data_IF_841862213958
#
_entry.id   IF_841862213958
#
_cell.length_a   1.000
_cell.length_b   1.000
_cell.length_c   1.000
_cell.angle_alpha   90.00
_cell.angle_beta   90.00
_cell.angle_gamma   90.00
#
_symmetry.space_group_name_H-M   'P 1'
#
loop_
_entity.id
_entity.type
_entity.pdbx_description
1 polymer ?
#
# COMPACT_ATOMS: atom_id res chain seq x y z
N UNK A 1 6.09 8.10 12.09
CA UNK A 1 4.92 7.44 11.88
C UNK A 1 4.95 5.72 11.55
N UNK A 2 3.81 4.85 12.27
CA UNK A 2 3.74 3.83 12.16
C UNK A 2 3.01 3.35 10.53
N UNK A 3 3.08 2.00 10.17
CA UNK A 3 1.36 1.65 9.34
C UNK A 3 1.08 0.88 9.84
N UNK A 4 -0.36 0.40 9.35
CA UNK A 4 -1.15 -0.21 10.01
C UNK A 4 -1.88 -1.29 8.97
N UNK A 5 -2.20 -2.50 9.74
CA UNK A 5 -2.28 -3.29 8.39
C UNK A 5 -4.39 -3.08 8.61
N UNK A 6 -5.01 -2.46 7.84
CA UNK A 6 -7.05 -2.52 8.24
C UNK A 6 -7.78 -3.67 7.49
N UNK A 7 -6.68 -4.41 6.41
CA UNK A 7 -7.42 -5.85 6.63
C UNK A 7 -6.53 -6.75 6.45
N UNK A 8 -7.20 -8.11 6.97
CA UNK A 8 -6.16 -9.29 6.18
C UNK A 8 -7.04 -10.39 6.15
N UNK A 9 -7.21 -10.57 4.55
CA UNK A 9 -7.96 -11.93 4.27
C UNK A 9 -6.71 -12.87 3.79
N UNK A 10 -7.31 -14.18 3.24
CA UNK A 10 -6.72 -15.50 2.99
C UNK A 10 -6.07 -15.25 1.70
N UNK A 11 -6.14 -14.38 0.84
CA UNK A 11 -5.61 -13.88 -0.36
C UNK A 11 -5.30 -13.27 -0.65
N UNK A 12 -5.71 -11.69 0.10
CA UNK A 12 -5.39 -10.42 0.10
C UNK A 12 -5.48 -9.86 1.47
N UNK A 13 -4.74 -8.54 1.19
CA UNK A 13 -4.57 -7.31 2.99
C UNK A 13 -4.31 -6.67 1.95
N UNK A 14 -4.70 -5.45 3.29
CA UNK A 14 -4.60 -3.89 3.01
C UNK A 14 -3.88 -3.05 3.85
N UNK A 15 -2.78 -2.92 3.78
CA UNK A 15 -1.92 -1.69 4.95
C UNK A 15 -2.06 -0.19 4.58
N UNK A 16 -2.62 0.59 5.55
CA UNK A 16 -2.15 2.08 5.40
C UNK A 16 -1.09 2.69 6.16
N UNK A 17 -0.95 3.97 6.10
CA UNK A 17 -0.45 5.16 6.74
C UNK A 17 -0.93 6.46 6.74
N UNK A 18 -0.58 7.39 6.94
CA UNK A 18 -0.92 8.91 7.15
C UNK A 18 -0.88 9.49 5.49
N UNK A 19 -0.65 8.58 4.31
CA UNK A 19 -0.23 9.33 3.20
C UNK A 19 -0.51 8.58 1.46
N UNK A 20 -0.70 6.67 2.21
CA UNK A 20 -0.92 5.85 1.52
C UNK A 20 -1.82 4.69 1.53
N UNK A 21 -1.88 3.71 1.01
CA UNK A 21 -2.58 2.85 1.39
C UNK A 21 -2.21 1.73 0.05
N UNK A 22 -1.90 0.87 0.22
CA UNK A 22 -1.85 -0.54 -0.39
C UNK A 22 -2.34 -1.85 -0.31
N UNK A 23 -2.92 -2.17 -1.13
CA UNK A 23 -3.95 -3.44 -1.64
C UNK A 23 -2.51 -4.90 -1.98
N UNK A 24 -2.15 -5.73 -1.26
CA UNK A 24 -1.56 -6.98 -1.35
C UNK A 24 -2.01 -8.12 -1.84
N UNK A 25 -2.43 -8.43 -2.98
CA UNK A 25 -2.60 -9.90 -3.72
C UNK A 25 -1.32 -10.99 -3.14
N UNK A 26 -1.54 -11.96 -2.64
CA UNK A 26 -0.76 -13.11 -2.18
C UNK A 26 0.63 -12.60 -1.62
N UNK A 27 0.86 -11.11 -1.40
CA UNK A 27 2.30 -10.53 -0.55
C UNK A 27 2.63 -9.68 -1.57
N UNK A 28 1.88 -9.75 -2.72
CA UNK A 28 2.52 -8.93 -4.19
C UNK A 28 1.58 -7.34 -3.92
N UNK A 29 2.18 -6.21 -4.11
CA UNK A 29 1.44 -4.99 -4.14
C UNK A 29 0.68 -4.96 -5.71
N UNK A 30 -0.53 -4.88 -5.52
CA UNK A 30 -1.51 -5.03 -7.02
C UNK A 30 -2.29 -3.62 -7.29
N UNK A 31 -2.09 -2.57 -5.86
CA UNK A 31 -3.11 -1.42 -6.32
C UNK A 31 -2.57 -0.88 -5.21
N UNK A 32 -2.70 0.78 -5.25
CA UNK A 32 -2.66 1.38 -4.34
C UNK A 32 -2.93 2.90 -4.29
N UNK A 33 -2.89 3.56 -3.47
CA UNK A 33 -3.82 5.14 -3.91
C UNK A 33 -3.09 6.32 -2.36
N UNK A 34 -2.61 7.32 -3.15
CA UNK A 34 -1.58 8.14 -2.10
C UNK A 34 -2.48 9.21 -2.43
N UNK A 35 -2.16 10.15 -0.79
CA UNK A 35 -2.69 11.00 -0.80
C UNK A 35 -3.07 12.70 -1.63
N UNK A 36 -1.66 12.79 -2.64
CA UNK A 36 -2.10 13.43 -3.99
C UNK A 36 -2.44 13.05 -5.12
N UNK A 37 -2.32 12.04 -5.35
CA UNK A 37 -2.77 11.47 -6.83
C UNK A 37 -3.98 10.24 -6.63
N UNK A 38 -4.64 10.13 -5.34
CA UNK A 38 -5.99 9.43 -5.28
C UNK A 38 -5.55 8.10 -5.84
N UNK A 39 -6.13 6.83 -5.93
CA UNK A 39 -5.39 5.90 -7.07
C UNK A 39 -5.09 5.47 -7.85
N UNK A 40 -3.72 4.66 -7.67
CA UNK A 40 -2.79 4.39 -8.70
C UNK A 40 -3.71 3.96 -10.15
N UNK A 41 -2.83 3.48 -11.08
CA UNK A 41 -2.94 2.76 -12.08
C UNK A 41 -3.03 1.34 -11.21
N UNK A 42 -4.06 0.00 -11.52
CA UNK A 42 -3.35 -0.96 -11.42
C UNK A 42 -2.00 -1.62 -11.72
N UNK A 43 -1.05 -1.66 -10.49
CA UNK A 43 0.60 -2.69 -10.46
C UNK A 43 0.95 -1.11 -10.93
N UNK A 44 0.83 0.07 -11.23
CA UNK A 44 1.70 0.95 -10.79
C UNK A 44 2.34 2.15 -9.38
N UNK A 45 2.89 1.16 -9.12
CA UNK A 45 3.31 1.68 -7.27
C UNK A 45 4.48 2.48 -7.27
N UNK A 46 5.00 3.36 -8.39
CA UNK A 46 6.08 4.13 -8.75
C UNK A 46 5.31 5.59 -8.18
N UNK A 47 5.04 5.74 -6.78
CA UNK A 47 5.18 6.83 -6.01
C UNK A 47 5.98 6.92 -4.88
N UNK A 48 6.58 7.77 -4.26
CA UNK A 48 7.02 8.19 -2.97
C UNK A 48 6.11 8.04 -2.14
N UNK A 49 5.02 8.38 -1.97
CA UNK A 49 4.66 7.37 -0.45
C UNK A 49 3.59 6.24 -0.45
N UNK A 50 4.12 5.88 -2.06
CA UNK A 50 3.91 4.16 -1.90
C UNK A 50 5.39 3.44 -1.44
N UNK A 51 6.47 3.68 -1.96
CA UNK A 51 7.79 3.84 -2.13
C UNK A 51 8.27 3.57 -0.11
N UNK A 52 7.42 5.02 0.29
CA UNK A 52 7.94 4.76 1.92
C UNK A 52 6.45 3.77 2.50
N UNK A 53 5.64 3.37 2.26
CA UNK A 53 4.71 2.56 2.91
C UNK A 53 5.43 1.08 2.99
N UNK A 54 5.94 0.99 1.78
CA UNK A 54 6.78 -0.32 1.20
C UNK A 54 7.60 -0.64 2.07
N UNK A 55 8.77 0.54 2.26
CA UNK A 55 9.75 0.40 2.97
C UNK A 55 9.29 -0.06 4.67
N UNK A 56 8.60 0.79 5.13
CA UNK A 56 7.52 0.39 6.43
C UNK A 56 7.13 -1.07 6.82
N UNK A 57 6.32 -1.35 5.51
CA UNK A 57 5.67 -2.84 5.21
C UNK A 57 7.38 -4.12 5.73
N UNK A 58 8.11 -3.45 4.99
CA UNK A 58 9.60 -4.63 4.30
C UNK A 58 10.83 -4.29 5.81
N UNK A 59 10.72 -3.47 6.43
CA UNK A 59 11.66 -3.25 7.17
C UNK A 59 11.47 -3.94 8.50
#
# INVERSE_FOLDING_TARGET
MLYRKVFEGIAYSIVEDDEASIVFLEGKPVAGSCIEHGNHELFDVNCPHMEQLLKKVFS
#
